data_IF_200044612146
#
_entry.id   IF_200044612146
#
_cell.length_a   1.000
_cell.length_b   1.000
_cell.length_c   1.000
_cell.angle_alpha   90.00
_cell.angle_beta   90.00
_cell.angle_gamma   90.00
#
_symmetry.space_group_name_H-M   'P 1'
#
loop_
_entity.id
_entity.type
_entity.pdbx_description
1 polymer ?
#
# COMPACT_ATOMS: atom_id res chain seq x y z
N UNK A 1 5.51 18.30 4.26
CA UNK A 1 5.55 16.68 4.90
C UNK A 1 4.04 16.28 3.70
N UNK A 2 4.16 15.03 2.87
CA UNK A 2 3.30 14.80 1.86
C UNK A 2 1.82 14.99 2.90
N UNK A 3 0.74 15.79 2.72
CA UNK A 3 -0.30 15.59 3.10
C UNK A 3 -0.99 14.31 3.21
N UNK A 4 -1.23 14.24 4.81
CA UNK A 4 -2.33 12.87 4.88
C UNK A 4 -3.27 12.28 3.53
N UNK A 5 -3.71 13.21 3.00
CA UNK A 5 -4.37 13.36 2.09
C UNK A 5 -4.40 12.39 0.50
N UNK A 6 -3.06 12.96 0.26
CA UNK A 6 -2.43 11.64 -1.02
C UNK A 6 -2.60 10.44 -0.39
N UNK A 7 -2.35 10.27 1.02
CA UNK A 7 -1.78 8.87 0.90
C UNK A 7 -3.53 8.26 1.49
N UNK A 8 -4.17 9.20 1.86
CA UNK A 8 -5.68 8.53 1.96
C UNK A 8 -6.72 8.65 1.03
N UNK A 9 -6.13 9.15 -0.42
CA UNK A 9 -6.49 9.23 -1.27
C UNK A 9 -6.06 7.69 -2.26
N UNK A 10 -5.09 7.49 -1.86
CA UNK A 10 -4.31 6.72 -2.77
C UNK A 10 -4.79 4.81 -2.12
N UNK A 11 -5.01 5.00 -0.70
CA UNK A 11 -6.35 4.07 0.43
C UNK A 11 -7.32 3.95 -0.76
N UNK A 12 -8.24 5.28 -0.61
CA UNK A 12 -9.55 4.75 -1.42
C UNK A 12 -9.65 4.31 -2.46
N UNK A 13 -8.44 4.58 -3.10
CA UNK A 13 -8.76 3.77 -5.01
C UNK A 13 -7.81 2.16 -4.79
N UNK A 14 -7.18 1.81 -3.74
CA UNK A 14 -6.54 0.32 -3.56
C UNK A 14 -7.80 -0.49 -2.77
N UNK A 15 -8.29 0.47 -1.86
CA UNK A 15 -8.90 -0.66 -0.66
C UNK A 15 -10.50 -0.86 -1.02
N UNK A 16 -10.35 -1.83 -1.33
CA UNK A 16 -12.32 -1.68 -2.95
C UNK A 16 -12.83 -2.41 -1.48
N UNK A 17 -12.85 -3.32 -0.47
CA UNK A 17 -13.18 -3.99 0.50
C UNK A 17 -13.48 -2.86 1.99
N UNK A 18 -13.22 -1.16 2.13
CA UNK A 18 -13.32 -0.42 2.92
C UNK A 18 -12.93 -1.30 3.90
N UNK A 19 -11.85 -1.52 3.96
CA UNK A 19 -11.01 -1.94 5.66
C UNK A 19 -9.87 -0.95 5.96
N UNK A 20 -9.72 -0.18 5.15
CA UNK A 20 -9.06 1.33 5.55
C UNK A 20 -7.49 0.56 5.84
N UNK A 21 -7.25 -0.50 5.10
CA UNK A 21 -6.05 -1.21 5.03
C UNK A 21 -5.78 -1.72 3.20
N UNK A 22 -4.73 -2.01 2.90
CA UNK A 22 -4.62 -2.27 1.27
C UNK A 22 -3.50 -3.99 1.07
N UNK A 23 -4.48 -4.83 0.84
CA UNK A 23 -3.99 -6.12 0.71
C UNK A 23 -3.19 -6.22 0.06
N UNK A 24 -2.49 -7.33 -0.38
CA UNK A 24 -1.52 -7.67 -1.59
C UNK A 24 -2.87 -7.73 -3.26
N UNK A 25 -3.29 -8.37 -2.36
CA UNK A 25 -4.57 -8.71 -3.97
C UNK A 25 -5.42 -6.88 -4.16
N UNK A 26 -5.31 -6.13 -3.29
CA UNK A 26 -6.25 -4.66 -3.32
C UNK A 26 -5.05 -3.91 -4.32
N UNK A 27 -3.85 -4.05 -3.86
CA UNK A 27 -2.54 -3.45 -4.30
C UNK A 27 -2.30 -3.53 -5.83
N UNK A 28 -2.32 -5.43 -6.30
CA UNK A 28 -2.47 -5.69 -7.30
C UNK A 28 -3.47 -5.44 -8.25
N UNK A 29 -4.81 -5.16 -8.14
CA UNK A 29 -6.13 -5.07 -8.52
C UNK A 29 -5.99 -3.57 -9.04
N UNK A 30 -5.78 -2.74 -7.99
CA UNK A 30 -5.55 -1.01 -7.89
C UNK A 30 -4.40 -0.83 -8.56
N UNK A 31 -3.36 -0.90 -8.69
CA UNK A 31 -2.08 -0.83 -9.72
C UNK A 31 -2.60 -1.29 -11.04
N UNK A 32 -3.46 -2.17 -11.37
CA UNK A 32 -3.95 -2.54 -12.78
C UNK A 32 -2.66 -2.72 -13.69
N UNK A 33 -1.87 -2.88 -13.49
CA UNK A 33 -0.24 -3.23 -13.75
C UNK A 33 -0.01 -4.71 -14.00
N UNK A 34 -0.65 -5.62 -14.98
CA UNK A 34 -0.03 -6.75 -15.43
C UNK A 34 1.23 -6.89 -15.42
N UNK A 35 2.00 -6.14 -15.80
CA UNK A 35 3.32 -6.22 -15.26
C UNK A 35 4.09 -7.16 -14.40
N UNK A 36 3.09 -6.16 -13.23
CA UNK A 36 3.71 -6.94 -11.60
C UNK A 36 3.19 -8.11 -11.04
N UNK A 37 3.96 -8.60 -11.00
CA UNK A 37 3.92 -9.98 -10.46
C UNK A 37 3.75 -10.06 -8.88
N UNK A 38 2.52 -10.97 -8.48
CA UNK A 38 2.37 -11.35 -6.87
C UNK A 38 3.58 -11.52 -6.32
N UNK A 39 4.87 -11.99 -6.87
CA UNK A 39 6.30 -12.22 -6.17
C UNK A 39 6.46 -10.59 -5.32
N UNK A 40 6.20 -9.87 -6.65
CA UNK A 40 6.94 -8.60 -6.05
C UNK A 40 6.27 -7.76 -5.37
N UNK A 41 4.94 -7.46 -5.69
CA UNK A 41 3.73 -6.88 -4.71
C UNK A 41 3.77 -7.89 -3.49
N UNK A 42 4.38 -9.29 -2.86
CA UNK A 42 4.60 -10.06 -2.02
C UNK A 42 5.97 -8.93 -1.14
N UNK A 43 7.01 -9.13 -2.28
CA UNK A 43 8.41 -7.92 -1.51
C UNK A 43 8.23 -6.85 -0.88
N UNK A 44 7.43 -6.18 -2.00
CA UNK A 44 7.16 -4.92 -1.63
C UNK A 44 6.15 -4.93 -0.61
N UNK A 45 4.74 -5.41 -0.28
CA UNK A 45 4.10 -5.19 1.21
C UNK A 45 5.58 -5.82 2.25
N UNK A 46 6.13 -6.80 2.15
CA UNK A 46 7.29 -7.54 3.13
C UNK A 46 7.62 -6.52 3.95
N UNK A 47 8.29 -5.20 2.83
CA UNK A 47 9.46 -4.50 2.85
C UNK A 47 8.64 -2.94 3.45
N UNK A 48 7.36 -2.99 3.79
CA UNK A 48 6.47 -1.78 4.00
C UNK A 48 5.51 -2.11 5.64
N UNK A 49 5.28 -3.27 4.89
CA UNK A 49 4.82 -4.03 6.49
C UNK A 49 5.43 -4.29 7.70
N UNK A 50 5.16 -3.34 8.49
CA UNK A 50 6.18 -3.67 9.85
C UNK A 50 5.70 -4.37 11.08
N UNK A 51 4.20 -4.22 10.80
CA UNK A 51 3.56 -5.02 11.85
C UNK A 51 3.33 -6.77 11.64
N UNK A 52 3.66 -6.97 10.15
CA UNK A 52 3.40 -8.19 9.83
C UNK A 52 2.17 -9.51 9.58
N UNK A 53 1.11 -8.23 9.92
CA UNK A 53 -0.71 -8.44 8.93
C UNK A 53 -0.68 -9.35 8.04
N UNK A 54 0.38 -8.61 7.00
CA UNK A 54 0.14 -9.30 5.77
C UNK A 54 -0.28 -8.03 4.80
N UNK A 55 -0.69 -6.67 5.39
CA UNK A 55 -1.81 -5.72 4.85
C UNK A 55 -0.98 -4.71 5.02
N UNK A 56 -0.95 -3.22 4.56
CA UNK A 56 -0.74 -2.34 4.46
C UNK A 56 -1.72 -1.36 4.88
N UNK A 57 -0.99 -0.46 6.33
CA UNK A 57 -1.78 0.35 6.86
C UNK A 57 -1.54 1.71 6.47
N UNK A 58 -2.16 2.85 6.98
CA UNK A 58 -2.31 4.33 6.57
C UNK A 58 -0.51 4.88 6.95
N UNK A 59 -0.29 4.24 8.47
CA UNK A 59 0.59 4.40 8.74
C UNK A 59 2.07 3.67 8.56
N UNK A 60 1.75 3.04 7.91
CA UNK A 60 2.85 2.00 7.03
C UNK A 60 3.21 2.59 5.89
N UNK A 61 2.13 2.97 4.72
CA UNK A 61 1.99 3.68 3.77
C UNK A 61 3.03 5.06 3.94
N UNK A 62 2.67 5.70 5.27
CA UNK A 62 2.82 7.16 5.56
C UNK A 62 4.54 6.98 5.49
N UNK A 63 5.27 6.36 6.65
CA UNK A 63 6.15 6.02 7.01
C UNK A 63 7.06 5.51 5.84
N UNK A 64 6.50 5.00 4.89
CA UNK A 64 7.02 4.28 3.37
C UNK A 64 7.90 5.44 2.33
N UNK A 65 6.21 6.37 2.64
CA UNK A 65 6.46 7.72 1.60
C UNK A 65 7.26 8.33 2.22
N UNK A 66 7.50 8.76 3.78
CA UNK A 66 8.38 9.81 4.33
C UNK A 66 9.54 9.16 4.15
N UNK A 67 9.72 7.60 4.30
CA UNK A 67 11.29 6.88 4.29
C UNK A 67 11.86 7.19 2.89
N UNK A 68 10.98 7.19 1.92
CA UNK A 68 11.42 6.99 0.27
C UNK A 68 11.81 8.82 -0.43
N UNK A 69 11.05 9.45 0.92
CA UNK A 69 11.48 11.49 0.54
C UNK A 69 10.48 12.06 -0.50
N UNK A 70 9.42 11.54 -0.49
CA UNK A 70 8.45 11.98 -1.15
C UNK A 70 7.49 13.21 -0.56
#
# INVERSE_FOLDING_TARGET
MPCSEVIKELLKQLDRDGSGTVSAKELLAGLQCDDIKEEQVKEFIKKIDKNGDGELNVDELMDFFSSIGL
#
